data_IF_837743304082
#
_entry.id   IF_837743304082
#
_cell.length_a   1.000
_cell.length_b   1.000
_cell.length_c   1.000
_cell.angle_alpha   90.00
_cell.angle_beta   90.00
_cell.angle_gamma   90.00
#
_symmetry.space_group_name_H-M   'P 1'
#
loop_
_entity.id
_entity.type
_entity.pdbx_description
1 polymer ?
#
# COMPACT_ATOMS: atom_id res chain seq x y z
N UNK A 1 -2.92 -60.29 -74.67
CA UNK A 1 -3.85 -61.24 -73.71
C UNK A 1 -3.26 -62.29 -73.05
N UNK A 2 -2.83 -62.21 -71.58
CA UNK A 2 -4.20 -62.82 -70.63
C UNK A 2 -3.76 -62.15 -69.16
N UNK A 3 -4.90 -60.79 -68.53
CA UNK A 3 -4.56 -60.94 -67.26
C UNK A 3 -5.22 -61.74 -66.60
N UNK A 4 -4.59 -62.29 -65.78
CA UNK A 4 -5.33 -63.25 -64.73
C UNK A 4 -5.77 -62.54 -63.55
N UNK A 5 -6.74 -62.62 -63.32
CA UNK A 5 -7.90 -61.53 -62.25
C UNK A 5 -7.17 -62.70 -60.87
N UNK A 6 -7.07 -62.46 -59.83
CA UNK A 6 -6.86 -62.81 -58.80
C UNK A 6 -8.36 -62.87 -58.05
N UNK A 7 -9.10 -63.75 -57.86
CA UNK A 7 -10.37 -63.64 -57.16
C UNK A 7 -9.77 -63.93 -55.55
N UNK A 8 -9.68 -62.31 -55.03
CA UNK A 8 -9.69 -62.77 -53.40
C UNK A 8 -11.19 -63.19 -53.00
N UNK A 9 -10.75 -64.34 -52.53
CA UNK A 9 -12.45 -64.95 -51.74
C UNK A 9 -11.47 -64.87 -50.05
N UNK A 10 -12.78 -63.39 -49.91
CA UNK A 10 -12.96 -63.47 -48.29
C UNK A 10 -12.78 -64.12 -47.48
N UNK A 11 -12.42 -65.15 -46.75
CA UNK A 11 -12.50 -66.43 -45.52
C UNK A 11 -13.27 -65.37 -44.60
N UNK A 12 -14.55 -66.45 -44.90
CA UNK A 12 -15.88 -66.01 -44.47
C UNK A 12 -15.70 -66.15 -42.57
N UNK A 13 -14.77 -66.60 -41.97
CA UNK A 13 -13.80 -66.50 -40.89
C UNK A 13 -13.67 -64.94 -40.19
N UNK A 14 -12.71 -64.78 -41.08
CA UNK A 14 -12.86 -63.22 -40.55
C UNK A 14 -13.81 -61.90 -40.71
N UNK A 15 -14.68 -62.17 -41.59
CA UNK A 15 -15.91 -61.43 -41.32
C UNK A 15 -17.01 -62.06 -39.80
N UNK A 16 -17.06 -63.18 -40.18
CA UNK A 16 -17.24 -63.38 -38.56
C UNK A 16 -16.71 -62.87 -37.43
N UNK A 17 -15.53 -63.24 -37.23
CA UNK A 17 -15.09 -62.95 -36.15
C UNK A 17 -15.29 -61.08 -36.25
N UNK A 18 -14.81 -60.45 -37.17
CA UNK A 18 -14.76 -59.12 -37.00
C UNK A 18 -15.98 -58.44 -36.43
N UNK A 19 -17.02 -58.91 -37.19
CA UNK A 19 -18.76 -59.04 -36.47
C UNK A 19 -18.62 -59.16 -35.12
N UNK A 20 -18.43 -60.20 -34.76
CA UNK A 20 -18.64 -60.51 -33.30
C UNK A 20 -17.81 -59.55 -32.25
N UNK A 21 -16.24 -59.19 -32.34
CA UNK A 21 -15.80 -58.25 -31.94
C UNK A 21 -16.35 -56.85 -32.33
N UNK A 22 -17.17 -56.50 -33.03
CA UNK A 22 -17.55 -55.06 -33.39
C UNK A 22 -18.77 -54.86 -32.40
N UNK A 23 -19.44 -56.19 -32.28
CA UNK A 23 -20.86 -55.92 -31.73
C UNK A 23 -20.49 -56.59 -29.97
N UNK A 24 -19.46 -57.10 -29.80
CA UNK A 24 -18.47 -56.81 -28.09
C UNK A 24 -18.26 -55.51 -27.95
N UNK A 25 -17.86 -55.00 -28.96
CA UNK A 25 -17.00 -53.77 -28.48
C UNK A 25 -18.24 -52.67 -28.34
N UNK A 26 -19.11 -52.61 -29.50
CA UNK A 26 -20.68 -51.94 -29.50
C UNK A 26 -21.40 -51.79 -28.16
N UNK A 27 -21.68 -53.57 -27.85
CA UNK A 27 -22.00 -53.65 -26.75
C UNK A 27 -21.12 -52.75 -25.04
N UNK A 28 -20.22 -53.77 -25.28
CA UNK A 28 -19.54 -52.45 -24.19
C UNK A 28 -19.67 -51.05 -24.16
N UNK A 29 -19.15 -50.63 -25.00
CA UNK A 29 -19.91 -49.18 -25.33
C UNK A 29 -21.39 -48.30 -24.66
N UNK A 30 -22.31 -49.57 -24.54
CA UNK A 30 -23.64 -49.46 -24.72
C UNK A 30 -24.15 -49.62 -22.91
N UNK A 31 -22.98 -50.10 -22.57
CA UNK A 31 -23.18 -50.89 -21.10
C UNK A 31 -22.36 -49.64 -20.47
N UNK A 32 -21.33 -49.13 -20.86
CA UNK A 32 -20.49 -47.92 -20.43
C UNK A 32 -20.83 -46.42 -20.43
N UNK A 33 -22.11 -46.55 -21.82
CA UNK A 33 -22.73 -45.62 -21.87
C UNK A 33 -24.02 -45.25 -20.81
N UNK A 34 -24.67 -46.34 -20.48
CA UNK A 34 -25.91 -46.87 -19.63
C UNK A 34 -25.26 -46.60 -18.59
N UNK A 35 -23.90 -47.30 -18.23
CA UNK A 35 -23.36 -46.82 -16.61
C UNK A 35 -22.41 -45.48 -16.07
N UNK A 36 -22.20 -45.00 -17.21
CA UNK A 36 -21.23 -43.71 -17.37
C UNK A 36 -23.03 -42.81 -16.73
N UNK A 37 -23.01 -42.57 -15.92
CA UNK A 37 -24.42 -41.91 -15.27
C UNK A 37 -24.75 -40.49 -15.94
N UNK A 38 -25.59 -40.67 -16.84
CA UNK A 38 -26.44 -39.82 -17.18
C UNK A 38 -26.64 -39.16 -15.66
N UNK A 39 -26.31 -38.08 -15.60
CA UNK A 39 -26.17 -37.26 -14.42
C UNK A 39 -27.77 -36.28 -15.16
N UNK A 40 -28.85 -36.72 -14.75
CA UNK A 40 -29.87 -35.46 -14.67
C UNK A 40 -29.30 -34.82 -13.51
N UNK A 41 -29.11 -33.67 -14.01
CA UNK A 41 -28.79 -32.66 -12.60
C UNK A 41 -30.01 -32.07 -12.39
N UNK A 42 -30.47 -32.98 -10.69
CA UNK A 42 -31.18 -32.35 -9.93
C UNK A 42 -31.63 -31.31 -10.15
N UNK A 43 -32.91 -30.82 -10.45
CA UNK A 43 -33.23 -28.99 -10.60
C UNK A 43 -33.18 -28.22 -9.40
N UNK A 44 -33.20 -29.31 -8.39
CA UNK A 44 -32.83 -28.51 -6.76
C UNK A 44 -30.88 -28.21 -6.70
N UNK A 45 -30.23 -29.12 -7.38
CA UNK A 45 -28.72 -28.51 -7.13
C UNK A 45 -28.70 -27.59 -8.43
N UNK A 46 -28.96 -27.02 -9.79
CA UNK A 46 -29.04 -26.34 -10.25
C UNK A 46 -29.31 -24.63 -9.65
N UNK A 47 -30.14 -24.97 -8.22
CA UNK A 47 -30.66 -23.87 -7.41
C UNK A 47 -29.59 -23.43 -6.45
N UNK A 48 -28.51 -24.84 -6.23
CA UNK A 48 -27.24 -23.71 -5.23
C UNK A 48 -26.36 -23.29 -5.80
N UNK A 49 -26.13 -24.21 -7.35
CA UNK A 49 -24.44 -24.03 -7.96
C UNK A 49 -24.97 -22.36 -8.86
N UNK A 50 -26.27 -22.10 -9.02
CA UNK A 50 -26.33 -21.53 -10.06
C UNK A 50 -26.69 -20.08 -9.39
N UNK A 51 -27.18 -20.50 -7.93
CA UNK A 51 -26.74 -18.84 -6.68
C UNK A 51 -25.09 -18.57 -6.59
N UNK A 52 -24.64 -19.67 -6.32
CA UNK A 52 -23.08 -19.10 -6.15
C UNK A 52 -22.29 -18.48 -7.30
N UNK A 53 -23.01 -18.43 -8.62
CA UNK A 53 -22.66 -17.74 -9.66
C UNK A 53 -23.00 -16.74 -10.04
N UNK A 54 -24.05 -16.59 -9.44
CA UNK A 54 -24.88 -15.22 -9.18
C UNK A 54 -24.37 -14.25 -7.96
N UNK A 55 -23.39 -14.85 -6.90
CA UNK A 55 -22.90 -14.12 -5.73
C UNK A 55 -21.37 -14.01 -6.25
N UNK A 56 -20.66 -14.15 -7.33
CA UNK A 56 -19.51 -13.94 -7.92
C UNK A 56 -19.47 -11.93 -8.22
N UNK A 57 -18.40 -11.88 -7.18
CA UNK A 57 -18.46 -10.34 -7.66
C UNK A 57 -17.96 -10.21 -9.00
N UNK A 58 -19.09 -9.75 -10.22
CA UNK A 58 -18.68 -9.11 -11.27
C UNK A 58 -17.50 -7.96 -11.52
N UNK A 59 -16.23 -8.26 -11.04
CA UNK A 59 -15.22 -7.22 -10.72
C UNK A 59 -14.14 -8.25 -10.85
N UNK A 60 -13.21 -8.27 -11.88
CA UNK A 60 -11.69 -9.09 -11.75
C UNK A 60 -10.97 -7.63 -10.42
N UNK A 61 -11.59 -8.39 -9.32
CA UNK A 61 -10.64 -7.96 -8.06
C UNK A 61 -9.00 -8.93 -7.90
N UNK A 62 -8.33 -8.46 -8.71
CA UNK A 62 -6.85 -9.02 -8.23
C UNK A 62 -6.39 -9.12 -7.22
N UNK A 63 -6.88 -9.96 -6.26
CA UNK A 63 -6.79 -10.19 -5.26
C UNK A 63 -5.08 -9.54 -5.28
N UNK A 64 -4.67 -8.61 -4.39
CA UNK A 64 -3.47 -8.49 -4.04
C UNK A 64 -3.05 -9.40 -2.61
N UNK A 65 -1.66 -8.87 -2.09
CA UNK A 65 -1.49 -9.65 -1.03
C UNK A 65 -2.49 -9.95 0.46
N UNK A 66 -3.45 -9.63 0.42
CA UNK A 66 -4.10 -9.42 1.26
C UNK A 66 -4.43 -8.53 1.90
N UNK A 67 -3.62 -7.41 1.49
CA UNK A 67 -3.28 -6.11 2.37
C UNK A 67 -4.34 -4.77 1.46
N UNK A 68 -4.90 -4.17 1.66
CA UNK A 68 -5.53 -3.05 1.11
C UNK A 68 -4.33 -1.94 0.74
N UNK A 69 -4.64 -1.41 -0.58
CA UNK A 69 -3.90 0.08 -0.84
C UNK A 69 -3.82 0.82 0.34
N UNK A 70 -2.50 1.28 0.57
CA UNK A 70 -2.32 2.45 1.87
C UNK A 70 -1.73 1.72 3.00
N UNK A 71 -2.18 0.14 3.09
CA UNK A 71 -2.18 -0.66 4.50
C UNK A 71 -0.55 -1.29 4.00
N UNK A 72 -0.19 -1.84 3.06
CA UNK A 72 1.72 -2.38 3.06
C UNK A 72 2.78 -1.33 3.58
N UNK A 73 3.23 -2.27 4.15
CA UNK A 73 4.77 -2.01 4.88
C UNK A 73 5.85 -1.46 3.31
N UNK A 74 6.73 -0.77 4.11
CA UNK A 74 7.84 -0.27 3.05
C UNK A 74 8.50 -1.86 2.39
N UNK A 75 8.60 -2.70 3.33
CA UNK A 75 8.89 -4.22 3.08
C UNK A 75 8.50 -4.86 2.88
N UNK A 76 7.34 -4.54 2.62
CA UNK A 76 5.91 -5.69 1.77
C UNK A 76 5.78 -4.89 0.27
N UNK A 77 6.09 -4.08 -0.03
CA UNK A 77 6.24 -3.31 -0.77
C UNK A 77 7.29 -3.87 -1.77
N UNK A 78 8.11 -3.80 -1.14
CA UNK A 78 9.70 -3.80 -1.40
C UNK A 78 9.60 -5.32 -1.92
N UNK A 79 9.37 -6.73 -1.42
CA UNK A 79 9.55 -7.97 -1.36
C UNK A 79 8.26 -8.11 -2.84
N UNK A 80 7.20 -7.76 -2.26
CA UNK A 80 6.10 -7.75 -3.87
C UNK A 80 6.53 -7.52 -5.06
N UNK A 81 7.49 -6.03 -5.45
CA UNK A 81 7.31 -5.29 -6.58
C UNK A 81 8.95 -4.84 -7.17
N UNK A 82 9.43 -4.07 -5.96
CA UNK A 82 11.29 -3.49 -5.97
C UNK A 82 12.36 -4.75 -5.73
N UNK A 83 12.23 -5.76 -5.06
CA UNK A 83 13.34 -6.41 -5.14
C UNK A 83 13.38 -7.56 -6.69
N UNK A 84 12.96 -7.67 -7.37
CA UNK A 84 13.17 -7.95 -8.98
C UNK A 84 14.23 -7.41 -9.46
N UNK A 85 14.71 -5.97 -9.33
CA UNK A 85 15.32 -5.08 -9.71
C UNK A 85 16.52 -4.69 -8.52
N UNK A 86 15.96 -4.52 -7.70
CA UNK A 86 16.52 -3.82 -6.44
C UNK A 86 17.14 -4.71 -5.33
N UNK A 87 16.94 -6.24 -5.62
CA UNK A 87 17.45 -7.03 -4.66
C UNK A 87 18.93 -7.15 -4.85
N UNK A 88 19.54 -7.76 -3.36
CA UNK A 88 21.04 -7.24 -3.26
C UNK A 88 21.82 -8.53 -4.27
N UNK A 89 21.04 -9.33 -4.63
CA UNK A 89 21.38 -10.39 -6.28
C UNK A 89 21.46 -9.90 -7.51
N UNK A 90 20.82 -8.52 -7.55
CA UNK A 90 20.22 -8.32 -8.67
C UNK A 90 21.17 -7.59 -9.23
N UNK A 91 21.49 -7.93 -11.22
CA UNK A 91 22.12 -6.95 -11.76
C UNK A 91 21.69 -6.06 -12.68
N UNK A 92 20.36 -5.44 -12.39
CA UNK A 92 19.76 -4.68 -13.07
C UNK A 92 20.71 -3.24 -13.54
N UNK A 93 20.92 -2.88 -14.62
CA UNK A 93 22.21 -2.06 -14.88
C UNK A 93 21.40 -0.43 -14.08
N UNK A 94 23.06 -0.28 -13.12
CA UNK A 94 22.51 1.38 -12.65
C UNK A 94 21.08 1.46 -11.82
N UNK A 95 20.59 -0.07 -11.34
CA UNK A 95 19.86 0.00 -10.44
C UNK A 95 20.50 0.26 -9.03
N UNK A 96 20.51 0.62 -7.64
CA UNK A 96 21.03 0.24 -6.48
C UNK A 96 20.55 -0.64 -5.75
N UNK A 97 20.95 -1.37 -5.55
CA UNK A 97 20.76 -2.89 -4.78
C UNK A 97 20.99 -2.26 -3.47
N UNK A 98 19.68 -3.60 -2.61
CA UNK A 98 19.52 -2.71 -1.70
C UNK A 98 21.20 -3.81 -0.49
N UNK A 99 21.29 -2.86 0.34
CA UNK A 99 22.11 -2.96 1.46
C UNK A 99 23.55 -2.21 0.72
N UNK A 100 23.53 -2.15 -0.51
CA UNK A 100 24.67 -1.46 -1.47
C UNK A 100 25.25 -0.18 -0.75
N UNK A 101 25.71 0.40 0.68
CA UNK A 101 26.00 1.98 0.85
C UNK A 101 26.61 2.21 -0.36
N UNK A 102 27.87 2.03 -0.94
CA UNK A 102 28.60 2.62 -2.05
C UNK A 102 27.58 3.45 -2.85
N UNK A 103 26.60 2.30 -3.72
CA UNK A 103 25.46 2.91 -4.65
C UNK A 103 24.08 3.55 -3.63
N UNK A 104 24.01 3.40 -2.70
CA UNK A 104 22.99 4.61 -2.04
C UNK A 104 23.84 5.52 -1.33
N UNK A 105 24.98 6.20 -1.11
CA UNK A 105 25.49 6.99 -0.28
C UNK A 105 25.10 8.69 -1.42
N UNK A 106 25.31 8.63 -2.57
CA UNK A 106 24.69 9.63 -3.43
C UNK A 106 23.55 10.22 -3.34
N UNK A 107 22.79 8.87 -3.55
CA UNK A 107 21.52 9.08 -3.73
C UNK A 107 20.45 9.11 -2.04
N UNK A 108 21.03 8.96 -0.98
CA UNK A 108 20.38 9.56 0.11
C UNK A 108 21.40 11.38 0.54
N UNK A 109 22.38 11.17 -0.03
CA UNK A 109 22.29 12.47 -0.05
C UNK A 109 21.69 13.86 -0.79
N UNK A 110 21.04 13.18 -2.08
CA UNK A 110 19.95 14.24 -2.40
C UNK A 110 18.56 14.34 -1.80
N UNK A 111 18.61 13.68 -0.39
CA UNK A 111 17.08 13.56 0.11
C UNK A 111 16.05 12.48 -0.19
N UNK A 112 15.15 12.42 1.19
CA UNK A 112 14.08 11.61 0.41
C UNK A 112 12.97 11.61 -0.27
N UNK A 113 12.78 12.86 -0.03
CA UNK A 113 11.56 13.40 -1.55
C UNK A 113 12.20 13.28 -2.61
N UNK A 114 13.46 13.61 -2.47
CA UNK A 114 14.22 13.20 -4.21
C UNK A 114 13.93 12.00 -4.90
N UNK A 115 14.49 11.07 -4.04
CA UNK A 115 14.10 9.70 -3.84
C UNK A 115 12.73 8.98 -4.27
N UNK A 116 11.90 9.15 -3.51
CA UNK A 116 10.33 9.40 -3.71
C UNK A 116 10.12 9.59 -4.45
N UNK A 117 9.97 11.46 -5.09
CA UNK A 117 9.35 11.63 -6.29
C UNK A 117 10.40 10.91 -7.26
N UNK A 118 11.36 10.82 -7.61
CA UNK A 118 11.73 9.63 -8.87
C UNK A 118 11.55 7.92 -8.61
N UNK A 119 11.05 7.71 -7.54
CA UNK A 119 10.26 6.45 -7.29
C UNK A 119 8.60 6.34 -7.82
N UNK A 120 8.38 7.45 -7.40
CA UNK A 120 6.44 7.99 -8.03
C UNK A 120 6.43 7.80 -9.35
N UNK A 121 7.15 8.59 -9.70
CA UNK A 121 7.06 9.32 -11.40
C UNK A 121 7.81 8.24 -12.01
N UNK A 122 8.43 7.63 -11.72
CA UNK A 122 9.69 6.92 -12.73
C UNK A 122 11.00 8.10 -12.83
N UNK A 123 12.12 6.96 -13.15
CA UNK A 123 13.61 7.83 -13.03
C UNK A 123 14.01 7.31 -14.83
N UNK A 124 14.23 8.31 -15.13
CA UNK A 124 15.23 8.01 -16.90
C UNK A 124 16.32 9.00 -16.70
N UNK A 125 16.91 8.65 -15.91
CA UNK A 125 18.95 9.49 -16.14
C UNK A 125 19.75 8.28 -16.65
N UNK A 126 20.49 7.68 -16.07
CA UNK A 126 21.50 6.50 -15.89
C UNK A 126 21.17 5.05 -15.80
N UNK A 127 20.05 5.37 -15.74
CA UNK A 127 18.89 3.88 -15.47
C UNK A 127 17.50 4.34 -15.95
N UNK A 128 16.81 2.96 -16.50
CA UNK A 128 15.14 3.09 -16.91
C UNK A 128 14.65 2.59 -15.50
N UNK A 129 13.76 3.16 -14.50
CA UNK A 129 12.72 3.13 -13.59
C UNK A 129 11.63 3.29 -13.84
N UNK A 130 10.90 2.12 -13.77
CA UNK A 130 9.29 2.57 -14.00
C UNK A 130 8.55 3.13 -12.85
N UNK A 131 7.60 4.25 -12.85
CA UNK A 131 6.69 4.86 -12.17
C UNK A 131 6.34 3.64 -11.23
N UNK A 132 6.08 3.78 -9.49
CA UNK A 132 5.66 3.19 -9.08
C UNK A 132 6.40 1.53 -8.80
N UNK A 133 7.89 1.42 -9.63
CA UNK A 133 8.45 0.03 -9.65
C UNK A 133 7.26 -0.81 -11.06
N UNK A 134 6.39 -0.35 -11.53
CA UNK A 134 5.30 -1.10 -12.73
C UNK A 134 4.12 -1.11 -11.94
N UNK A 135 4.00 -1.10 -10.86
CA UNK A 135 2.77 -1.12 -10.22
C UNK A 135 1.90 -0.26 -9.77
N UNK A 136 0.63 0.39 -10.51
CA UNK A 136 0.26 1.70 -10.87
C UNK A 136 -1.49 1.20 -9.29
N UNK A 137 -1.07 0.27 -8.61
CA UNK A 137 -2.04 0.02 -7.33
C UNK A 137 -1.09 0.30 -6.16
N UNK A 138 -0.13 0.69 -5.96
CA UNK A 138 0.36 1.22 -5.09
C UNK A 138 0.10 2.72 -5.28
N UNK A 139 -0.07 3.09 -3.52
CA UNK A 139 0.20 4.37 -3.22
C UNK A 139 1.29 5.39 -2.93
N UNK A 140 1.04 6.74 -3.19
CA UNK A 140 2.15 7.05 -3.34
C UNK A 140 3.32 7.08 -1.88
N UNK A 141 2.14 6.95 -1.03
CA UNK A 141 2.86 6.68 0.40
C UNK A 141 3.50 5.00 0.43
N UNK A 142 2.41 4.07 0.04
CA UNK A 142 3.61 2.42 -0.55
C UNK A 142 4.81 2.81 -0.99
N UNK A 143 4.98 3.40 -2.21
CA UNK A 143 5.99 3.58 -2.77
C UNK A 143 7.40 4.50 -2.15
N UNK A 144 6.67 5.59 -1.00
CA UNK A 144 7.44 6.50 -0.26
C UNK A 144 8.17 5.57 0.97
N UNK A 145 7.22 4.69 1.42
CA UNK A 145 7.76 3.47 2.67
C UNK A 145 8.86 2.53 2.21
N UNK A 146 8.72 1.99 0.51
CA UNK A 146 9.51 1.35 -0.37
C UNK A 146 10.86 1.79 -0.06
N UNK A 147 11.19 3.04 -0.60
CA UNK A 147 11.88 3.53 -0.69
C UNK A 147 12.71 4.13 0.84
N UNK A 148 12.20 4.39 1.86
CA UNK A 148 12.67 4.64 3.23
C UNK A 148 12.98 3.21 3.40
N UNK A 149 12.50 1.98 3.09
CA UNK A 149 13.12 0.47 3.68
C UNK A 149 14.37 0.58 3.20
N UNK A 150 14.58 0.93 1.65
CA UNK A 150 15.56 0.64 0.89
C UNK A 150 16.56 1.27 1.14
N UNK A 151 16.51 2.60 1.94
CA UNK A 151 17.40 3.24 1.53
C UNK A 151 17.67 2.38 3.19
N UNK A 152 17.20 2.92 4.13
CA UNK A 152 18.04 2.80 5.69
C UNK A 152 18.75 1.12 5.58
N UNK A 153 18.29 0.33 4.98
CA UNK A 153 18.46 -0.68 4.44
C UNK A 153 20.03 -0.42 4.03
N UNK A 154 20.34 0.37 3.77
CA UNK A 154 21.65 0.88 2.49
C UNK A 154 22.31 1.90 3.21
N UNK A 155 21.91 1.99 4.71
CA UNK A 155 23.51 3.31 5.42
C UNK A 155 22.13 4.52 5.64
N UNK A 156 20.92 4.60 5.35
CA UNK A 156 20.36 5.85 4.92
C UNK A 156 19.58 5.38 6.90
N UNK A 157 18.63 6.92 7.11
CA UNK A 157 17.54 6.95 8.30
C UNK A 157 17.03 8.10 7.96
N UNK A 158 16.28 7.53 6.85
CA UNK A 158 15.33 7.68 6.18
C UNK A 158 13.81 7.41 7.22
N UNK A 159 12.74 8.68 7.72
CA UNK A 159 11.59 7.83 7.95
C UNK A 159 10.33 8.02 7.33
N UNK A 160 9.90 6.56 7.74
CA UNK A 160 9.10 5.73 6.75
C UNK A 160 7.85 6.30 7.20
N UNK A 161 6.50 6.74 5.65
CA UNK A 161 5.57 6.96 5.92
C UNK A 161 4.73 5.85 7.15
N UNK A 162 4.06 6.64 8.25
CA UNK A 162 2.70 5.73 9.14
C UNK A 162 2.33 4.75 7.63
N UNK A 163 2.06 3.70 8.28
CA UNK A 163 1.12 2.63 7.58
C UNK A 163 -0.11 2.61 7.88
N UNK A 164 -1.05 3.21 6.68
CA UNK A 164 -2.36 3.58 7.35
C UNK A 164 -3.33 2.38 7.99
N UNK A 165 -3.55 2.47 9.51
CA UNK A 165 -3.93 1.20 10.52
C UNK A 165 -5.64 1.16 9.89
N UNK A 166 -5.89 0.58 9.22
CA UNK A 166 -7.62 0.24 9.26
C UNK A 166 -7.75 0.15 10.86
N UNK A 167 -9.06 1.17 11.15
CA UNK A 167 -9.59 1.14 12.37
C UNK A 167 -9.54 -0.20 12.95
N UNK A 168 -9.29 -0.65 14.19
CA UNK A 168 -9.25 -1.43 14.85
C UNK A 168 -7.95 -1.92 15.46
N UNK A 169 -7.07 -1.20 16.75
CA UNK A 169 -6.82 -2.01 17.92
C UNK A 169 -5.33 -0.94 18.77
N UNK A 170 -5.89 -0.52 19.28
CA UNK A 170 -4.91 0.32 20.58
C UNK A 170 -4.36 -0.70 21.57
N UNK A 171 -3.07 -1.14 21.67
CA UNK A 171 -2.80 -1.07 23.09
C UNK A 171 -0.99 -0.79 23.18
N UNK A 172 -0.48 0.02 23.76
CA UNK A 172 1.12 0.35 24.21
C UNK A 172 2.03 -0.42 23.59
N UNK A 173 3.43 0.46 22.90
CA UNK A 173 4.85 0.57 23.54
C UNK A 173 5.32 1.33 23.30
N UNK A 174 6.48 2.37 23.44
CA UNK A 174 6.89 3.09 23.36
C UNK A 174 8.07 3.34 22.46
N UNK A 175 8.07 3.97 21.07
CA UNK A 175 9.13 4.78 21.42
C UNK A 175 10.19 5.39 19.73
N UNK A 176 9.10 6.75 19.12
CA UNK A 176 10.40 7.32 18.06
C UNK A 176 11.16 6.50 17.20
N UNK A 177 10.44 6.83 16.05
CA UNK A 177 10.32 8.26 15.43
C UNK A 177 9.02 8.22 14.74
N UNK A 178 7.83 9.05 15.03
CA UNK A 178 7.15 9.64 14.40
C UNK A 178 6.82 11.16 14.13
N UNK A 179 8.12 11.41 14.46
CA UNK A 179 8.43 13.14 14.23
C UNK A 179 8.94 13.94 13.29
N UNK A 180 9.22 13.35 12.33
CA UNK A 180 10.21 13.76 11.26
C UNK A 180 8.91 14.09 9.85
N UNK A 181 8.34 12.96 9.48
CA UNK A 181 7.27 12.95 8.50
C UNK A 181 6.14 14.19 9.05
N UNK A 182 5.52 13.98 10.25
CA UNK A 182 4.36 14.91 10.84
C UNK A 182 4.97 16.13 10.85
N UNK A 183 6.11 16.43 11.09
CA UNK A 183 7.03 17.80 11.03
C UNK A 183 6.75 18.90 10.11
N UNK A 184 7.12 18.37 8.92
CA UNK A 184 6.92 18.83 7.30
C UNK A 184 5.41 18.76 6.90
N UNK A 185 4.28 18.32 7.02
CA UNK A 185 3.20 19.04 7.22
C UNK A 185 2.51 19.46 8.17
N UNK A 186 2.71 19.39 9.60
CA UNK A 186 2.55 20.27 10.21
C UNK A 186 3.08 21.50 10.44
N UNK A 187 4.30 21.54 9.47
CA UNK A 187 4.68 22.70 9.17
C UNK A 187 4.07 23.87 8.27
N UNK A 188 3.62 23.02 6.81
CA UNK A 188 3.31 23.39 6.18
C UNK A 188 1.76 24.02 6.69
N UNK A 189 0.83 23.01 7.50
CA UNK A 189 -0.56 23.18 8.28
C UNK A 189 -0.40 24.65 9.34
N UNK A 190 0.74 24.84 9.57
CA UNK A 190 1.42 25.55 10.24
C UNK A 190 0.93 27.19 9.65
N UNK A 191 1.95 26.86 8.49
CA UNK A 191 2.13 28.38 7.65
C UNK A 191 0.73 28.97 6.57
N UNK A 192 0.33 27.37 6.91
CA UNK A 192 -1.20 28.08 5.97
C UNK A 192 -2.56 28.21 6.95
N UNK A 193 -2.48 28.06 7.70
CA UNK A 193 -3.80 28.37 8.98
C UNK A 193 -3.94 28.77 10.05
N UNK A 194 -1.97 28.89 10.83
CA UNK A 194 -1.82 28.99 12.02
C UNK A 194 -0.42 30.51 11.95
N UNK A 195 0.30 30.70 10.98
CA UNK A 195 1.03 31.14 10.95
C UNK A 195 0.67 32.97 11.02
N UNK A 196 -0.58 33.34 10.19
CA UNK A 196 -1.03 34.73 10.45
C UNK A 196 -1.07 34.56 12.05
N UNK A 197 -1.79 34.01 13.04
CA UNK A 197 -1.82 34.43 14.25
C UNK A 197 -0.71 33.72 15.26
N UNK A 198 0.09 32.83 14.84
CA UNK A 198 0.84 32.33 16.23
C UNK A 198 2.66 32.53 15.34
N UNK A 199 2.50 33.02 14.30
CA UNK A 199 3.52 33.47 13.35
C UNK A 199 4.77 34.10 14.19
N UNK A 200 6.21 33.92 14.19
CA UNK A 200 7.02 34.49 15.36
C UNK A 200 6.74 36.12 14.57
N UNK A 201 6.33 36.62 13.80
CA UNK A 201 6.19 38.32 14.06
C UNK A 201 4.56 38.62 14.52
N UNK A 202 3.66 38.03 14.62
CA UNK A 202 2.36 38.17 14.65
C UNK A 202 1.96 38.99 15.55
N UNK A 203 0.96 39.83 15.63
CA UNK A 203 0.96 40.63 15.98
C UNK A 203 -0.19 40.83 16.78
N UNK A 204 -0.82 39.33 17.21
CA UNK A 204 -2.28 39.18 17.61
C UNK A 204 -1.99 38.56 19.67
N UNK A 205 -2.73 39.68 20.41
CA UNK A 205 -2.06 39.79 21.37
C UNK A 205 -2.28 38.61 22.12
N UNK A 206 -1.62 38.20 23.32
CA UNK A 206 -1.46 36.59 23.89
C UNK A 206 -1.47 35.70 22.86
N UNK A 207 -1.73 35.55 21.99
CA UNK A 207 -1.26 34.50 21.41
C UNK A 207 0.13 33.68 21.59
N UNK A 208 0.53 32.42 21.86
CA UNK A 208 1.65 32.47 21.67
C UNK A 208 2.82 32.10 20.40
N UNK A 209 4.03 32.86 20.35
CA UNK A 209 4.33 32.83 19.57
C UNK A 209 5.37 31.83 18.78
N UNK A 210 5.76 31.68 17.39
CA UNK A 210 6.93 30.38 16.96
C UNK A 210 7.85 30.84 17.69
N UNK A 211 8.61 29.73 18.26
CA UNK A 211 10.19 30.13 18.35
C UNK A 211 10.03 30.63 19.77
N UNK A 212 9.12 31.54 20.57
CA UNK A 212 9.04 32.19 21.60
C UNK A 212 9.38 31.71 22.87
N UNK A 213 10.22 30.95 23.31
CA UNK A 213 10.73 29.71 24.52
C UNK A 213 9.80 30.75 25.83
N UNK A 214 9.57 32.24 26.18
CA UNK A 214 8.90 32.36 27.27
C UNK A 214 7.30 32.69 26.81
N UNK A 215 6.83 32.30 25.60
CA UNK A 215 5.57 32.05 25.65
C UNK A 215 4.87 30.71 26.00
N UNK A 216 5.71 29.50 25.57
CA UNK A 216 5.85 28.40 25.62
C UNK A 216 6.23 27.69 27.01
N UNK A 217 7.10 28.16 27.97
CA UNK A 217 7.36 27.49 28.85
C UNK A 217 5.95 27.58 30.03
N UNK A 218 5.19 28.02 29.69
CA UNK A 218 4.10 28.36 31.03
C UNK A 218 2.95 27.64 30.37
N UNK A 219 3.12 27.39 29.02
CA UNK A 219 1.91 25.94 28.26
C UNK A 219 2.05 25.19 28.62
N UNK A 220 3.67 24.60 28.37
CA UNK A 220 4.05 23.15 28.11
C UNK A 220 4.02 22.71 29.53
N UNK A 221 3.86 23.64 30.80
CA UNK A 221 4.41 22.95 32.41
C UNK A 221 2.53 22.29 32.79
N UNK A 222 1.73 23.05 31.81
CA UNK A 222 0.15 22.27 31.72
C UNK A 222 -0.02 21.01 30.96
N UNK A 223 1.51 20.86 30.45
CA UNK A 223 0.81 19.13 29.93
C UNK A 223 -0.02 19.02 28.51
N UNK A 224 0.77 18.36 27.84
CA UNK A 224 0.21 17.90 26.35
C UNK A 224 -1.36 18.42 26.00
N UNK A 225 -1.90 17.49 27.46
CA UNK A 225 -3.20 17.05 26.93
C UNK A 225 -4.15 18.30 27.32
N UNK A 226 -3.75 19.17 27.89
CA UNK A 226 -4.10 20.57 27.79
C UNK A 226 -4.23 21.21 26.93
N UNK A 227 -2.94 21.11 26.20
CA UNK A 227 -2.34 22.07 24.87
C UNK A 227 -3.41 21.40 23.83
N UNK A 228 -3.49 20.22 23.37
CA UNK A 228 -4.07 19.40 22.65
C UNK A 228 -5.64 19.91 22.95
N UNK A 229 -6.40 19.83 23.79
CA UNK A 229 -7.68 20.31 23.75
C UNK A 229 -7.89 21.24 23.77
N UNK A 230 -7.06 22.44 24.07
CA UNK A 230 -6.96 24.03 23.95
C UNK A 230 -7.28 24.21 22.19
N UNK A 231 -6.44 23.74 21.82
CA UNK A 231 -6.17 23.53 20.08
C UNK A 231 -7.01 23.39 19.33
N UNK A 232 -7.58 22.21 19.79
CA UNK A 232 -9.19 21.47 19.34
C UNK A 232 -10.10 21.80 19.02
N UNK A 233 -10.09 22.28 20.61
CA UNK A 233 -11.98 22.91 21.42
C UNK A 233 -11.98 24.22 21.25
N UNK A 234 -10.51 24.96 21.09
CA UNK A 234 -10.62 26.82 21.07
C UNK A 234 -10.46 26.56 22.51
N UNK A 235 -9.59 27.65 22.84
CA UNK A 235 -9.62 28.54 23.85
C UNK A 235 -9.83 30.12 24.26
N UNK A 236 -10.46 30.55 25.25
CA UNK A 236 -10.43 31.73 25.44
C UNK A 236 -9.61 31.80 26.97
N UNK A 237 -8.65 33.01 26.23
CA UNK A 237 -8.10 33.23 27.64
C UNK A 237 -8.54 33.55 28.51
N UNK A 238 -8.60 33.59 29.85
CA UNK A 238 -8.87 34.82 30.89
C UNK A 238 -8.55 36.74 30.97
N UNK A 239 -7.22 36.53 30.05
CA UNK A 239 -6.16 37.42 30.29
C UNK A 239 -6.41 38.33 28.93
N UNK A 240 -7.51 37.72 28.10
CA UNK A 240 -7.67 38.07 26.53
C UNK A 240 -7.15 37.36 25.65
N UNK A 241 -7.61 37.20 24.62
CA UNK A 241 -7.35 37.07 23.48
C UNK A 241 -8.48 35.17 23.01
N UNK A 242 -8.63 35.22 21.89
CA UNK A 242 -8.97 34.04 21.45
C UNK A 242 -8.64 33.62 20.78
N UNK A 243 -8.43 31.94 20.91
CA UNK A 243 -8.32 31.00 19.77
C UNK A 243 -8.95 30.26 19.06
N UNK A 244 -9.78 30.37 18.01
CA UNK A 244 -10.99 29.10 17.62
C UNK A 244 -10.78 27.98 17.72
N UNK A 245 -11.35 27.17 17.56
CA UNK A 245 -11.40 25.76 17.20
C UNK A 245 -10.46 25.76 15.78
N UNK A 246 -9.53 24.39 16.37
CA UNK A 246 -8.54 23.66 15.06
C UNK A 246 -8.19 25.22 14.44
N UNK A 247 -8.14 26.10 15.36
CA UNK A 247 -7.41 27.58 14.61
C UNK A 247 -8.21 28.13 13.70
N UNK A 248 -9.60 27.96 13.56
CA UNK A 248 -10.20 28.44 12.18
C UNK A 248 -10.22 27.62 11.29
N UNK A 249 -9.55 26.25 11.43
CA UNK A 249 -9.56 25.66 10.06
C UNK A 249 -10.42 24.22 10.58
N UNK A 250 -11.65 24.49 10.40
CA UNK A 250 -12.68 23.23 10.72
C UNK A 250 -12.42 22.14 9.68
N UNK A 251 -11.56 22.55 8.50
CA UNK A 251 -11.10 20.63 7.62
C UNK A 251 -10.18 19.94 8.17
N UNK A 252 -9.41 20.65 9.29
CA UNK A 252 -8.24 19.29 9.78
C UNK A 252 -8.94 18.23 10.80
N UNK A 253 -7.82 17.52 10.76
CA UNK A 253 -8.48 16.51 11.95
C UNK A 253 -7.45 16.71 13.05
N UNK A 254 -8.54 16.01 13.87
CA UNK A 254 -7.66 16.27 15.80
C UNK A 254 -6.18 15.73 15.38
N UNK A 255 -5.50 14.69 14.92
CA UNK A 255 -4.56 14.30 15.01
C UNK A 255 -3.49 15.63 14.10
N UNK A 256 -4.12 16.18 13.22
CA UNK A 256 -2.89 17.17 12.47
C UNK A 256 -2.77 18.90 13.22
N UNK A 257 -4.04 18.71 14.04
CA UNK A 257 -3.91 19.82 15.18
C UNK A 257 -3.15 19.43 15.94
N UNK A 258 -3.05 18.03 16.44
CA UNK A 258 -2.16 17.52 17.48
C UNK A 258 -0.31 18.24 16.96
N UNK A 259 -0.22 17.57 15.47
CA UNK A 259 0.80 17.28 15.28
C UNK A 259 1.54 18.82 15.12
N UNK A 260 0.56 19.71 14.31
CA UNK A 260 0.54 21.33 14.87
C UNK A 260 1.37 22.00 16.11
N UNK A 261 0.49 21.37 17.11
CA UNK A 261 0.78 21.81 18.37
C UNK A 261 2.15 21.24 18.55
N UNK A 262 2.67 19.81 18.33
CA UNK A 262 3.97 19.32 18.83
C UNK A 262 5.18 20.03 17.82
N UNK A 263 4.66 20.42 16.72
CA UNK A 263 5.88 21.26 15.85
C UNK A 263 5.95 22.46 16.53
N UNK A 264 4.95 23.40 17.14
CA UNK A 264 5.30 24.84 17.34
C UNK A 264 5.90 24.43 18.60
N UNK A 265 5.82 24.08 19.65
CA UNK A 265 6.16 23.50 20.95
C UNK A 265 7.97 23.06 21.05
N UNK A 266 8.28 21.96 19.72
CA UNK A 266 9.44 22.02 19.21
C UNK A 266 10.26 23.28 19.07
N UNK A 267 9.80 24.08 18.19
CA UNK A 267 10.07 25.25 17.62
C UNK A 267 10.52 26.56 18.67
N UNK A 268 10.08 26.21 19.86
CA UNK A 268 10.30 27.05 21.39
C UNK A 268 11.33 26.62 21.39
N UNK A 269 11.92 25.49 21.25
CA UNK A 269 12.24 24.66 22.33
C UNK A 269 12.48 23.60 23.33
N UNK A 270 11.25 23.31 23.28
CA UNK A 270 10.08 22.47 24.02
C UNK A 270 9.70 20.96 23.54
N UNK A 271 9.50 20.11 24.18
CA UNK A 271 9.20 17.94 24.09
C UNK A 271 7.82 18.48 24.68
N UNK A 272 6.45 17.90 24.12
CA UNK A 272 5.36 17.28 24.87
C UNK A 272 5.66 15.68 24.55
#
# INVERSE_FOLDING_TARGET
>A
MHSSQHKQKGSALFTAISGLVILVSVLFLLVKLATSGYFVADVADAGKEAVKTRIMPAGNIKMGDGTPPGQRTGEQVFNKVCIQCHGADKTVAYAPKLGNNGEWSSRIAKGFNTLVNNAVNGFKGQGDMPAKGGDKSLTDDEVARAVAYMANQSGGSFTEPPVQAGEGAASDAASAPAAQTDAAAAQDIFQTSCAACHGATSAVPFAPKLGNKDDWAPRIKQGKDVLFKHAIEGFTNPKGGVMPAKGGAAQLSDEQVQAVVRYMVQEAGGKL
#
